data_IF_402708071121
#
_entry.id   IF_402708071121
#
_cell.length_a   1.000
_cell.length_b   1.000
_cell.length_c   1.000
_cell.angle_alpha   90.00
_cell.angle_beta   90.00
_cell.angle_gamma   90.00
#
_symmetry.space_group_name_H-M   'P 1'
#
loop_
_entity.id
_entity.type
_entity.pdbx_description
1 polymer ?
#
# COMPACT_ATOMS: atom_id res chain seq x y z
N UNK A 1 -22.76 19.53 21.52
CA UNK A 1 -21.56 18.97 20.37
C UNK A 1 -21.33 17.61 21.57
N UNK A 2 -20.61 16.41 20.88
CA UNK A 2 -20.24 15.54 20.87
C UNK A 2 -18.66 15.02 21.30
N UNK A 3 -18.56 14.92 22.62
CA UNK A 3 -17.04 14.44 22.92
C UNK A 3 -16.68 13.07 22.65
N UNK A 4 -15.79 12.28 22.32
CA UNK A 4 -15.33 10.62 22.09
C UNK A 4 -14.15 10.79 22.94
N UNK A 5 -14.30 10.01 24.04
CA UNK A 5 -13.44 9.36 24.64
C UNK A 5 -13.11 7.97 24.66
N UNK A 6 -11.49 7.59 24.57
CA UNK A 6 -10.93 6.37 24.19
C UNK A 6 -10.06 6.18 25.96
N UNK A 7 -10.47 5.63 26.57
CA UNK A 7 -9.88 5.15 27.73
C UNK A 7 -9.20 4.10 27.94
N UNK A 8 -8.07 4.29 28.37
CA UNK A 8 -6.91 2.98 28.75
C UNK A 8 -6.17 2.85 27.40
N UNK A 9 -6.27 3.20 26.70
CA UNK A 9 -6.17 2.47 25.16
C UNK A 9 -4.69 3.00 25.02
N UNK A 10 -3.40 1.91 24.64
CA UNK A 10 -2.17 2.08 24.04
C UNK A 10 -2.39 2.76 23.07
N UNK A 11 -1.58 3.92 22.96
CA UNK A 11 -1.02 4.66 22.05
C UNK A 11 0.15 4.95 21.61
N UNK A 12 0.03 4.43 20.44
CA UNK A 12 1.63 4.31 19.48
C UNK A 12 1.48 5.30 18.08
N UNK A 13 2.39 6.11 18.34
CA UNK A 13 2.19 7.76 17.75
C UNK A 13 3.92 7.43 16.89
N UNK A 14 4.48 6.63 15.26
CA UNK A 14 5.48 6.57 15.26
C UNK A 14 6.42 7.74 15.03
N UNK A 15 5.58 8.98 14.54
CA UNK A 15 5.90 10.48 14.31
C UNK A 15 6.72 10.95 15.14
N UNK A 16 5.94 10.77 16.85
CA UNK A 16 6.64 11.01 17.58
C UNK A 16 7.46 9.95 18.59
N UNK A 17 7.26 9.06 18.42
CA UNK A 17 8.09 7.94 18.80
C UNK A 17 7.27 7.50 20.18
N UNK A 18 5.70 7.71 20.03
CA UNK A 18 5.32 7.50 21.56
C UNK A 18 4.76 6.14 21.46
N UNK A 19 4.52 5.67 22.59
CA UNK A 19 4.12 3.89 22.93
C UNK A 19 3.98 4.12 24.44
N UNK A 20 2.42 4.80 24.87
CA UNK A 20 1.63 4.51 26.05
C UNK A 20 0.88 4.49 26.26
N UNK A 21 0.10 3.81 27.50
CA UNK A 21 -1.46 3.35 27.54
C UNK A 21 -1.93 5.24 28.04
N UNK A 22 -2.74 5.56 27.46
CA UNK A 22 -3.41 6.52 27.50
C UNK A 22 -4.82 6.77 27.26
N UNK A 23 -5.96 7.78 28.09
CA UNK A 23 -6.74 8.58 27.82
C UNK A 23 -6.73 9.75 26.18
N UNK A 24 -7.61 9.49 25.34
CA UNK A 24 -7.32 9.95 24.44
C UNK A 24 -8.71 10.94 24.09
N UNK A 25 -9.17 12.07 23.74
CA UNK A 25 -10.58 12.62 23.33
C UNK A 25 -10.46 13.49 22.27
N UNK A 26 -11.20 13.11 21.67
CA UNK A 26 -11.77 13.72 20.50
C UNK A 26 -13.08 14.80 20.56
N UNK A 27 -12.78 15.54 20.01
CA UNK A 27 -13.85 16.72 20.05
C UNK A 27 -13.77 17.18 18.60
N UNK A 28 -15.15 17.06 17.83
CA UNK A 28 -15.47 17.33 16.65
C UNK A 28 -14.44 16.32 15.61
N UNK A 29 -13.69 17.31 14.80
CA UNK A 29 -12.64 16.55 13.55
C UNK A 29 -11.19 16.69 14.24
N UNK A 30 -10.84 16.72 15.79
CA UNK A 30 -9.63 17.10 15.92
C UNK A 30 -9.31 16.25 17.30
N UNK A 31 -8.08 15.50 17.36
CA UNK A 31 -7.71 15.50 19.17
C UNK A 31 -7.85 16.37 20.33
N UNK A 32 -8.35 16.27 20.63
CA UNK A 32 -9.10 17.48 21.72
C UNK A 32 -7.85 17.12 22.86
N UNK A 33 -7.45 16.10 23.67
CA UNK A 33 -7.08 15.66 24.50
C UNK A 33 -5.99 14.27 24.55
N UNK A 34 -4.81 14.39 25.30
CA UNK A 34 -4.10 12.79 25.27
C UNK A 34 -3.39 12.82 26.92
N UNK A 35 -3.87 12.01 27.90
CA UNK A 35 -3.23 12.29 29.06
C UNK A 35 -3.69 10.76 29.55
N UNK A 36 -3.48 10.68 31.19
CA UNK A 36 -2.70 9.58 31.57
C UNK A 36 -4.21 9.05 32.93
N UNK A 37 -5.19 10.07 32.29
CA UNK A 37 -6.26 10.06 33.28
C UNK A 37 -6.84 11.34 33.17
N UNK A 38 -8.02 11.38 31.90
CA UNK A 38 -8.80 12.27 31.77
C UNK A 38 -9.99 12.69 32.21
N UNK A 39 -10.08 13.71 32.63
CA UNK A 39 -11.16 14.17 34.02
C UNK A 39 -12.48 14.31 32.78
N UNK A 40 -13.54 13.59 33.20
CA UNK A 40 -15.23 13.96 32.61
C UNK A 40 -15.66 15.35 32.68
N UNK A 41 -15.32 15.95 34.00
CA UNK A 41 -15.68 16.81 34.36
C UNK A 41 -15.26 18.66 33.99
N UNK A 42 -14.01 18.06 32.99
CA UNK A 42 -13.87 19.18 32.27
C UNK A 42 -14.21 20.17 30.97
N UNK A 43 -15.15 19.08 30.76
CA UNK A 43 -16.23 18.80 29.88
C UNK A 43 -17.87 18.99 30.35
N UNK A 44 -18.08 20.36 29.81
CA UNK A 44 -19.24 21.08 30.28
C UNK A 44 -20.58 20.47 29.91
N UNK A 45 -21.28 20.04 31.09
CA UNK A 45 -22.47 18.97 31.24
C UNK A 45 -24.00 19.06 30.28
N UNK A 46 -23.29 20.32 29.56
CA UNK A 46 -24.79 19.88 28.05
C UNK A 46 -24.09 19.13 27.03
N UNK A 47 -22.78 18.71 27.01
CA UNK A 47 -22.42 18.44 26.04
C UNK A 47 -22.43 16.93 26.18
N UNK A 48 -22.52 15.87 24.82
CA UNK A 48 -22.96 14.55 24.71
C UNK A 48 -21.42 13.73 25.03
N UNK A 49 -21.41 12.80 25.87
CA UNK A 49 -20.00 12.36 26.04
C UNK A 49 -20.38 11.07 25.30
N UNK A 50 -19.46 10.22 24.56
CA UNK A 50 -19.25 8.62 24.01
C UNK A 50 -17.60 8.52 24.92
N UNK A 51 -18.36 7.21 25.31
CA UNK A 51 -16.76 6.85 26.38
C UNK A 51 -16.51 5.38 26.08
N UNK A 52 -15.41 5.01 25.60
CA UNK A 52 -15.60 3.81 24.85
C UNK A 52 -13.91 2.90 26.18
N UNK A 53 -14.21 1.63 26.39
CA UNK A 53 -12.95 0.99 26.83
C UNK A 53 -12.02 -0.02 26.44
N UNK A 54 -11.17 1.03 26.12
CA UNK A 54 -10.12 0.24 25.19
C UNK A 54 -8.48 -0.21 26.10
N UNK A 55 -8.94 -0.80 26.60
CA UNK A 55 -8.09 -1.66 27.94
C UNK A 55 -7.62 -2.82 26.56
N UNK A 56 -6.43 -2.87 26.84
CA UNK A 56 -5.75 -4.15 26.06
C UNK A 56 -6.13 -3.81 24.29
N UNK A 57 -6.47 -2.52 23.86
CA UNK A 57 -6.53 -2.40 22.41
C UNK A 57 -5.22 -1.30 22.00
N UNK A 58 -4.95 -1.36 20.73
CA UNK A 58 -3.66 -0.43 20.35
C UNK A 58 -4.28 0.62 19.19
N UNK A 59 -4.15 2.02 19.65
CA UNK A 59 -4.51 3.01 18.55
C UNK A 59 -3.08 3.85 17.98
N UNK A 60 -2.93 3.30 16.57
CA UNK A 60 -2.37 4.72 15.24
C UNK A 60 -2.97 5.42 14.77
N UNK A 61 -1.60 5.88 14.29
CA UNK A 61 -2.46 6.61 12.60
C UNK A 61 -2.92 6.04 11.51
N UNK A 62 -3.63 6.02 11.01
CA UNK A 62 -4.68 5.42 10.01
C UNK A 62 -3.59 5.13 8.83
N UNK A 63 -3.81 3.88 7.75
CA UNK A 63 -2.55 3.50 7.29
C UNK A 63 -2.91 4.65 6.00
N UNK A 64 -1.75 4.34 5.33
CA UNK A 64 -1.60 5.02 3.99
C UNK A 64 -1.18 3.73 2.50
N UNK A 65 -2.43 3.21 2.36
CA UNK A 65 -2.13 2.32 0.85
C UNK A 65 -1.34 3.04 -0.23
N UNK A 66 -0.26 3.03 -0.25
CA UNK A 66 0.74 3.45 -1.57
C UNK A 66 -0.26 3.05 -3.01
N UNK A 67 -0.67 2.09 -2.74
CA UNK A 67 -0.67 1.20 -4.34
C UNK A 67 -1.88 0.22 -4.08
N UNK A 68 -2.95 0.91 -5.05
CA UNK A 68 -4.68 0.26 -5.48
C UNK A 68 -5.05 0.37 -6.41
N UNK A 69 -5.15 -0.38 -7.24
CA UNK A 69 -5.56 -0.94 -8.61
C UNK A 69 -6.99 -1.22 -8.53
N UNK A 70 -7.79 -0.26 -8.54
CA UNK A 70 -9.18 -0.33 -9.09
C UNK A 70 -9.55 -1.30 -10.19
N UNK A 71 -10.01 -2.51 -9.98
CA UNK A 71 -10.51 -3.28 -10.94
C UNK A 71 -11.93 -3.15 -11.64
N UNK A 72 -11.72 -3.46 -12.70
CA UNK A 72 -13.46 -3.26 -13.55
C UNK A 72 -14.61 -3.90 -12.89
N UNK A 73 -14.73 -4.41 -11.97
CA UNK A 73 -15.55 -5.17 -10.69
C UNK A 73 -15.86 -4.33 -10.26
N UNK A 74 -14.78 -3.41 -9.34
CA UNK A 74 -14.75 -2.32 -8.20
C UNK A 74 -15.31 -1.26 -8.90
N UNK A 75 -16.02 -0.55 -7.95
CA UNK A 75 -15.91 1.26 -8.23
C UNK A 75 -15.13 1.68 -6.61
N UNK A 76 -15.07 3.03 -7.01
CA UNK A 76 -14.25 4.05 -5.89
C UNK A 76 -14.64 3.94 -4.62
N UNK A 77 -16.40 4.06 -4.41
CA UNK A 77 -16.54 3.95 -3.32
C UNK A 77 -16.61 2.47 -2.17
N UNK A 78 -17.27 1.77 -3.16
CA UNK A 78 -16.87 0.03 -2.56
C UNK A 78 -15.78 -0.24 -2.17
N UNK A 79 -14.39 0.33 -3.00
CA UNK A 79 -12.84 -0.14 -2.41
C UNK A 79 -12.79 1.08 -1.21
N UNK A 80 -13.37 1.91 -1.32
CA UNK A 80 -13.16 3.00 -0.26
C UNK A 80 -13.83 2.49 0.98
N UNK A 81 -15.25 1.92 1.11
CA UNK A 81 -15.60 1.05 2.38
C UNK A 81 -14.61 -0.18 2.34
N UNK A 82 -14.31 -0.93 1.79
CA UNK A 82 -13.10 -2.34 2.06
C UNK A 82 -11.75 -1.72 2.73
N UNK A 83 -11.39 -0.63 2.23
CA UNK A 83 -10.09 0.62 2.40
C UNK A 83 -10.65 0.86 4.50
N UNK A 84 -11.17 1.38 4.68
CA UNK A 84 -11.80 1.78 5.96
C UNK A 84 -12.36 0.48 6.52
N UNK A 85 -12.89 -0.40 6.33
CA UNK A 85 -12.97 -1.67 6.92
C UNK A 85 -11.73 -2.76 7.52
N UNK A 86 -10.38 -2.01 6.45
CA UNK A 86 -8.85 -2.48 6.05
C UNK A 86 -8.10 -1.27 7.59
N UNK A 87 -8.67 -0.39 7.86
CA UNK A 87 -8.08 -0.08 8.57
C UNK A 87 -6.89 1.12 7.74
N UNK A 88 -7.41 1.98 6.69
CA UNK A 88 -6.72 2.53 5.91
C UNK A 88 -7.70 3.90 5.68
N UNK A 89 -6.92 4.49 5.83
CA UNK A 89 -7.23 6.26 5.99
C UNK A 89 -7.12 7.06 5.00
N UNK A 90 -6.19 6.66 4.56
CA UNK A 90 -5.50 6.75 2.70
C UNK A 90 -5.37 6.34 1.85
N UNK A 91 -5.90 6.03 0.46
CA UNK A 91 -5.29 5.14 -0.71
C UNK A 91 -4.57 5.94 -1.78
N UNK A 92 -3.90 5.49 -2.54
CA UNK A 92 -3.37 6.16 -3.64
C UNK A 92 -3.26 5.22 -5.09
N UNK A 93 -4.12 5.26 -5.93
CA UNK A 93 -5.16 4.57 -7.07
C UNK A 93 -4.04 4.92 -8.07
N UNK A 94 -4.00 3.74 -8.86
CA UNK A 94 -3.10 3.91 -9.91
C UNK A 94 -3.41 4.61 -10.92
N UNK A 95 -2.95 5.13 -12.00
CA UNK A 95 -3.63 5.97 -13.56
C UNK A 95 -3.89 4.62 -14.69
N UNK A 96 -4.27 3.44 -14.30
CA UNK A 96 -4.44 2.16 -15.54
C UNK A 96 -5.64 1.94 -15.54
N UNK A 97 -6.71 2.70 -14.87
CA UNK A 97 -8.42 2.70 -14.37
C UNK A 97 -8.76 2.73 -15.78
N UNK A 98 -10.59 2.49 -15.78
CA UNK A 98 -11.18 3.45 -16.59
C UNK A 98 -12.53 4.17 -16.18
N UNK A 99 -12.07 5.43 -16.46
CA UNK A 99 -11.25 5.96 -17.03
C UNK A 99 -9.86 6.57 -16.97
N UNK A 100 -8.83 6.50 -17.67
CA UNK A 100 -7.64 6.93 -17.44
C UNK A 100 -6.85 7.60 -16.81
N UNK A 101 -6.42 7.78 -15.63
CA UNK A 101 -5.22 9.44 -14.77
C UNK A 101 -4.63 10.24 -15.37
N UNK A 102 -4.80 10.22 -16.78
CA UNK A 102 -4.42 10.73 -18.01
C UNK A 102 -4.46 12.43 -18.26
N UNK A 103 -5.47 12.72 -17.59
CA UNK A 103 -5.89 14.21 -17.83
C UNK A 103 -6.37 14.95 -16.44
N UNK A 104 -5.99 16.31 -16.65
CA UNK A 104 -5.61 16.91 -15.28
C UNK A 104 -7.52 17.17 -15.01
N UNK A 105 -8.38 17.13 -15.48
CA UNK A 105 -9.75 17.53 -14.92
C UNK A 105 -10.25 15.92 -14.81
N UNK A 106 -9.58 14.66 -14.78
CA UNK A 106 -10.12 13.54 -14.07
C UNK A 106 -9.58 13.48 -12.68
N UNK A 107 -8.23 13.67 -12.44
CA UNK A 107 -7.67 14.30 -11.19
C UNK A 107 -8.34 15.10 -10.33
N UNK A 108 -8.51 15.96 -11.05
CA UNK A 108 -9.29 17.17 -9.79
C UNK A 108 -10.78 16.55 -9.77
N UNK A 109 -11.51 16.03 -10.95
CA UNK A 109 -13.03 15.47 -10.39
C UNK A 109 -12.83 14.37 -8.81
N UNK A 110 -11.99 13.24 -9.29
CA UNK A 110 -11.65 12.48 -7.92
C UNK A 110 -11.21 12.79 -6.89
N UNK A 111 -10.23 13.81 -7.02
CA UNK A 111 -9.90 14.36 -5.15
C UNK A 111 -11.07 15.54 -4.79
N UNK A 112 -12.11 16.22 -5.57
CA UNK A 112 -12.86 16.90 -5.54
C UNK A 112 -13.97 15.85 -4.27
N UNK A 113 -14.76 14.73 -4.88
CA UNK A 113 -15.31 13.81 -4.45
C UNK A 113 -14.69 12.47 -3.68
N UNK A 114 -12.99 12.92 -3.38
CA UNK A 114 -12.63 12.42 -2.22
C UNK A 114 -12.88 13.44 -1.01
N UNK A 115 -12.93 14.48 -1.10
CA UNK A 115 -12.65 15.78 -0.08
C UNK A 115 -13.92 15.53 0.34
N UNK A 116 -14.81 15.68 0.14
CA UNK A 116 -16.12 15.52 0.72
C UNK A 116 -17.33 14.20 1.63
N UNK A 117 -16.40 12.93 1.07
CA UNK A 117 -16.80 11.76 1.96
C UNK A 117 -16.02 11.71 2.96
N UNK A 118 -16.80 10.77 3.73
CA UNK A 118 -16.30 10.28 5.37
C UNK A 118 -15.50 9.39 4.88
N UNK A 119 -15.20 8.72 3.72
CA UNK A 119 -14.42 7.45 3.77
C UNK A 119 -13.14 7.88 3.45
N UNK A 120 -12.37 6.64 3.07
CA UNK A 120 -10.72 6.66 3.48
C UNK A 120 -9.91 7.82 1.91
N UNK A 121 -9.58 8.64 2.22
CA UNK A 121 -9.05 9.99 1.29
C UNK A 121 -8.37 8.99 -0.15
N UNK A 122 -8.43 9.53 -1.09
CA UNK A 122 -8.19 9.47 -2.51
C UNK A 122 -7.42 9.83 -2.85
N UNK A 123 -6.01 9.79 -3.01
CA UNK A 123 -5.26 10.49 -3.42
C UNK A 123 -4.96 9.69 -5.07
N UNK A 124 -4.17 10.10 -6.04
CA UNK A 124 -3.88 9.52 -7.69
C UNK A 124 -2.48 9.81 -7.60
N UNK A 125 -1.56 8.46 -8.28
CA UNK A 125 -0.82 9.01 -9.14
C UNK A 125 -1.48 9.72 -10.58
N UNK A 126 -1.12 10.53 -11.58
CA UNK A 126 -0.85 10.61 -12.91
C UNK A 126 -0.21 9.42 -13.69
N UNK A 127 -0.88 9.39 -15.06
CA UNK A 127 -0.10 8.81 -15.90
C UNK A 127 1.22 9.35 -16.35
N UNK A 128 2.57 8.81 -16.20
CA UNK A 128 3.56 9.26 -16.72
C UNK A 128 3.79 9.13 -18.13
N UNK A 129 3.25 8.59 -18.86
CA UNK A 129 3.49 8.88 -20.44
C UNK A 129 1.42 8.76 -20.93
N UNK A 130 1.40 9.52 -22.23
CA UNK A 130 0.05 9.23 -22.66
C UNK A 130 -0.34 7.56 -22.62
N UNK A 131 -1.73 7.53 -22.61
CA UNK A 131 -2.08 6.18 -22.36
C UNK A 131 -1.34 5.14 -22.08
N UNK A 132 -0.57 5.23 -21.56
CA UNK A 132 0.73 4.30 -20.47
C UNK A 132 1.49 3.14 -21.44
N UNK A 133 1.67 4.17 -22.65
CA UNK A 133 2.11 3.57 -24.17
C UNK A 133 4.42 3.39 -23.74
N UNK A 134 4.27 4.43 -22.92
CA UNK A 134 5.76 4.59 -22.31
C UNK A 134 6.46 5.22 -23.56
N UNK A 135 5.61 5.77 -24.90
CA UNK A 135 6.45 6.63 -25.47
C UNK A 135 6.24 8.51 -25.65
N UNK A 136 5.43 8.87 -25.02
CA UNK A 136 5.22 10.28 -24.91
C UNK A 136 5.10 10.49 -23.33
N UNK A 137 5.75 11.68 -23.03
CA UNK A 137 5.47 12.02 -22.01
C UNK A 137 4.20 12.84 -21.46
N UNK A 138 2.96 12.29 -20.51
CA UNK A 138 1.95 13.16 -20.51
C UNK A 138 2.08 14.44 -19.93
N UNK A 139 0.92 15.22 -19.69
CA UNK A 139 1.02 16.91 -18.88
C UNK A 139 1.18 17.00 -17.33
N UNK A 140 2.26 16.48 -16.96
CA UNK A 140 2.07 15.42 -15.72
C UNK A 140 2.64 17.23 -14.84
N UNK A 141 2.85 18.19 -15.32
CA UNK A 141 3.30 19.74 -14.20
C UNK A 141 1.58 19.80 -13.97
N UNK A 142 1.07 19.86 -15.35
CA UNK A 142 -0.70 20.35 -14.96
C UNK A 142 -1.52 19.26 -13.91
N UNK A 143 -1.25 18.19 -14.09
CA UNK A 143 -1.72 16.93 -13.55
C UNK A 143 -1.33 16.91 -12.19
N UNK A 144 0.01 17.59 -12.05
CA UNK A 144 0.45 17.71 -10.11
C UNK A 144 -0.36 18.89 -9.66
N UNK A 145 -0.55 19.87 -10.31
CA UNK A 145 -1.46 20.83 -10.18
C UNK A 145 -2.82 20.86 -9.60
N UNK A 146 -3.78 19.92 -10.74
CA UNK A 146 -4.75 19.75 -10.21
C UNK A 146 -5.05 18.60 -8.97
N UNK A 147 -3.54 17.97 -8.32
CA UNK A 147 -3.61 17.04 -7.49
C UNK A 147 -2.81 15.86 -7.23
N UNK A 148 -2.45 15.17 -8.76
CA UNK A 148 -1.60 14.23 -8.53
C UNK A 148 -0.40 14.45 -7.80
N UNK A 149 -0.16 13.23 -7.02
CA UNK A 149 0.69 13.36 -5.92
C UNK A 149 2.41 12.76 -6.31
N UNK A 150 2.13 11.63 -7.87
CA UNK A 150 3.50 11.39 -7.82
C UNK A 150 2.95 10.95 -10.06
N UNK A 151 3.76 10.08 -10.19
CA UNK A 151 3.55 10.37 -11.69
C UNK A 151 4.42 8.36 -12.02
N UNK A 152 3.59 7.43 -12.60
CA UNK A 152 3.22 5.56 -12.77
C UNK A 152 3.05 5.84 -14.15
N UNK A 153 2.86 4.77 -14.53
CA UNK A 153 2.38 3.94 -15.77
C UNK A 153 1.73 2.70 -15.14
N UNK A 154 1.86 2.34 -13.49
CA UNK A 154 1.14 1.44 -13.07
C UNK A 154 1.74 0.78 -13.21
N UNK A 155 1.24 -0.83 -13.91
CA UNK A 155 1.61 -1.89 -13.96
C UNK A 155 2.05 -2.14 -15.22
N UNK A 156 2.95 -1.34 -15.55
CA UNK A 156 3.76 -0.95 -16.78
C UNK A 156 5.02 -0.41 -16.51
N UNK A 157 6.15 -1.06 -17.33
CA UNK A 157 7.68 -0.27 -17.03
C UNK A 157 7.74 0.68 -18.47
N UNK A 158 8.04 1.82 -17.84
CA UNK A 158 9.01 2.30 -18.84
C UNK A 158 10.21 1.88 -19.67
N UNK A 159 9.82 1.74 -20.95
CA UNK A 159 11.25 0.99 -21.21
C UNK A 159 12.47 2.18 -21.79
N UNK A 160 11.31 3.05 -22.83
CA UNK A 160 12.51 3.85 -23.65
C UNK A 160 13.32 4.84 -22.33
N UNK A 161 14.65 4.81 -22.72
CA UNK A 161 15.77 5.67 -21.86
C UNK A 161 15.60 7.32 -21.56
N UNK A 162 14.76 7.30 -22.64
CA UNK A 162 15.27 8.70 -23.15
C UNK A 162 13.58 9.78 -22.71
N UNK A 163 12.61 8.61 -22.91
CA UNK A 163 11.39 9.15 -22.23
C UNK A 163 11.84 9.28 -20.67
N UNK A 164 12.61 7.98 -20.31
CA UNK A 164 12.20 8.06 -18.70
C UNK A 164 13.18 9.01 -17.93
N UNK A 165 14.48 9.71 -18.66
CA UNK A 165 15.08 10.78 -18.31
C UNK A 165 14.33 12.11 -18.75
N UNK A 166 13.53 12.02 -19.39
CA UNK A 166 12.98 13.63 -19.68
C UNK A 166 12.07 13.50 -18.73
N UNK A 167 11.32 12.53 -18.33
CA UNK A 167 10.18 12.22 -17.39
C UNK A 167 10.57 12.54 -15.82
N UNK A 168 11.79 11.89 -15.19
CA UNK A 168 12.37 12.45 -14.33
C UNK A 168 13.25 14.05 -14.22
N UNK A 169 13.32 14.31 -15.09
CA UNK A 169 13.95 15.96 -15.23
C UNK A 169 12.85 16.85 -15.50
N UNK A 170 12.08 16.68 -15.57
CA UNK A 170 10.87 17.22 -15.57
C UNK A 170 10.09 17.18 -14.09
N UNK A 171 9.68 15.72 -13.61
CA UNK A 171 9.23 15.46 -12.12
C UNK A 171 10.38 16.18 -10.97
N UNK A 172 11.64 15.99 -11.51
CA UNK A 172 12.40 16.91 -10.34
C UNK A 172 12.35 18.80 -10.17
N UNK A 173 11.70 18.97 -11.17
CA UNK A 173 11.72 20.55 -11.32
C UNK A 173 10.15 20.97 -10.33
N UNK A 174 9.32 20.12 -10.52
CA UNK A 174 7.82 19.91 -10.09
C UNK A 174 8.23 19.40 -8.77
N UNK A 175 9.00 18.93 -7.93
CA UNK A 175 8.73 17.85 -7.22
C UNK A 175 8.35 16.88 -6.67
N UNK A 176 7.90 16.00 -7.42
CA UNK A 176 7.24 15.05 -7.73
C UNK A 176 7.88 13.57 -8.09
N UNK A 177 7.53 12.47 -7.06
CA UNK A 177 7.88 11.35 -7.42
C UNK A 177 7.70 10.58 -8.80
N UNK A 178 8.64 9.48 -8.83
CA UNK A 178 8.45 8.96 -10.23
C UNK A 178 8.35 7.66 -9.68
N UNK A 179 7.23 6.85 -9.53
CA UNK A 179 6.62 5.02 -9.28
C UNK A 179 6.90 4.36 -10.39
N UNK A 180 7.66 3.35 -10.39
CA UNK A 180 8.23 2.51 -11.54
C UNK A 180 7.60 0.79 -10.76
N UNK A 181 7.24 0.67 -11.78
CA UNK A 181 6.93 -1.23 -11.94
C UNK A 181 8.29 -1.43 -12.83
N UNK A 182 9.38 -1.94 -11.97
CA UNK A 182 10.31 -2.05 -13.04
C UNK A 182 10.63 -3.71 -13.53
N UNK A 183 10.20 -3.83 -13.99
CA UNK A 183 10.00 -5.72 -15.39
C UNK A 183 10.40 -4.73 -16.94
N UNK A 184 11.23 -5.63 -17.01
CA UNK A 184 11.19 -5.76 -18.34
C UNK A 184 10.35 -6.81 -19.24
N UNK A 185 9.81 -5.85 -20.04
CA UNK A 185 8.63 -6.43 -20.59
C UNK A 185 8.97 -7.57 -21.74
N UNK A 186 10.17 -7.43 -22.24
CA UNK A 186 11.03 -8.02 -23.78
C UNK A 186 10.80 -9.26 -22.80
N UNK A 187 11.98 -9.39 -21.87
CA UNK A 187 12.24 -10.38 -20.91
C UNK A 187 11.48 -10.98 -20.27
N UNK A 188 10.14 -10.26 -19.72
CA UNK A 188 9.07 -11.13 -19.07
C UNK A 188 8.22 -11.80 -20.14
N UNK A 189 8.11 -11.73 -21.47
CA UNK A 189 6.96 -11.82 -22.73
C UNK A 189 5.90 -11.20 -22.84
N UNK A 190 5.74 -9.96 -21.79
CA UNK A 190 4.75 -9.41 -21.72
C UNK A 190 4.30 -8.49 -23.04
N UNK A 191 5.49 -8.02 -23.59
CA UNK A 191 5.94 -7.18 -24.59
C UNK A 191 4.86 -8.01 -26.10
N UNK A 192 3.20 -7.44 -26.11
CA UNK A 192 2.20 -7.86 -26.80
C UNK A 192 2.79 -7.45 -28.59
N UNK A 193 4.28 -6.81 -28.72
CA UNK A 193 4.40 -6.32 -29.72
C UNK A 193 5.70 -7.11 -30.60
N UNK A 194 6.25 -8.21 -29.72
CA UNK A 194 7.09 -9.26 -30.35
C UNK A 194 6.04 -10.39 -30.90
N UNK A 195 7.13 -10.79 -31.34
CA UNK A 195 6.10 -12.43 -32.55
C UNK A 195 6.27 -13.33 -31.52
N UNK A 196 7.08 -13.80 -30.50
CA UNK A 196 6.67 -14.65 -29.76
C UNK A 196 5.58 -14.58 -28.79
N UNK A 197 4.74 -15.08 -29.05
CA UNK A 197 3.66 -15.19 -28.21
C UNK A 197 3.89 -15.76 -26.60
N UNK A 198 4.54 -15.42 -26.35
CA UNK A 198 5.43 -16.50 -24.86
C UNK A 198 5.33 -14.96 -23.58
N UNK A 199 4.11 -15.32 -22.98
CA UNK A 199 3.97 -14.86 -21.54
C UNK A 199 4.47 -15.47 -20.86
N UNK A 200 5.32 -14.98 -19.73
CA UNK A 200 5.65 -15.28 -18.65
C UNK A 200 4.60 -15.24 -17.45
N UNK A 201 5.18 -16.02 -16.83
CA UNK A 201 3.25 -16.76 -15.98
C UNK A 201 4.39 -17.16 -14.62
N UNK A 202 5.49 -17.28 -14.35
CA UNK A 202 6.28 -17.35 -12.64
C UNK A 202 7.69 -17.08 -13.11
N UNK A 203 8.18 -17.45 -11.86
CA UNK A 203 9.34 -17.34 -11.16
C UNK A 203 10.16 -17.90 -12.37
N UNK A 204 11.43 -17.54 -13.11
CA UNK A 204 12.28 -18.68 -13.78
C UNK A 204 12.71 -19.81 -12.88
N UNK A 205 12.89 -20.56 -13.18
CA UNK A 205 14.13 -22.05 -12.68
C UNK A 205 13.50 -23.31 -12.50
N UNK A 206 14.09 -24.09 -11.41
CA UNK A 206 13.25 -24.93 -11.19
C UNK A 206 11.92 -25.93 -11.03
N UNK A 207 11.22 -25.17 -10.48
CA UNK A 207 9.67 -25.04 -10.32
C UNK A 207 8.75 -24.64 -11.64
N UNK A 208 9.71 -23.64 -12.36
CA UNK A 208 8.52 -23.45 -13.85
C UNK A 208 9.40 -24.42 -14.90
N UNK A 209 10.41 -24.80 -14.83
CA UNK A 209 10.49 -26.14 -15.67
C UNK A 209 9.64 -27.45 -14.71
N UNK A 210 9.49 -27.88 -13.73
CA UNK A 210 9.23 -29.06 -13.28
C UNK A 210 7.14 -28.62 -13.97
N UNK A 211 6.68 -27.55 -13.82
CA UNK A 211 5.38 -27.03 -13.77
C UNK A 211 4.80 -27.21 -15.04
N UNK A 212 6.04 -27.10 -16.64
CA UNK A 212 5.88 -26.58 -17.57
C UNK A 212 5.07 -25.18 -17.42
N UNK A 213 5.60 -24.55 -16.73
CA UNK A 213 4.82 -23.20 -17.24
C UNK A 213 6.45 -21.86 -17.69
N UNK A 214 6.11 -21.19 -18.17
CA UNK A 214 6.75 -20.17 -18.92
C UNK A 214 7.65 -19.16 -17.73
N UNK A 215 8.75 -19.24 -17.75
CA UNK A 215 9.48 -18.69 -16.51
C UNK A 215 9.60 -17.15 -16.61
N UNK A 216 9.86 -15.91 -15.87
CA UNK A 216 10.12 -14.80 -15.88
C UNK A 216 11.54 -14.78 -15.09
N UNK A 217 12.60 -13.82 -15.74
CA UNK A 217 14.16 -14.10 -14.87
C UNK A 217 14.19 -13.31 -14.32
N UNK A 218 14.60 -13.41 -13.13
CA UNK A 218 14.89 -12.62 -11.96
C UNK A 218 15.38 -10.95 -12.61
N UNK A 219 16.41 -10.83 -13.17
CA UNK A 219 17.09 -9.84 -13.59
C UNK A 219 16.22 -8.93 -14.82
N UNK A 220 15.23 -9.18 -14.92
CA UNK A 220 14.44 -8.24 -15.89
C UNK A 220 13.59 -7.48 -15.09
N UNK A 221 13.84 -7.69 -13.54
CA UNK A 221 13.20 -6.41 -12.41
C UNK A 221 14.98 -5.64 -12.40
N UNK A 222 15.79 -6.72 -12.02
CA UNK A 222 16.91 -5.67 -11.99
C UNK A 222 17.88 -4.57 -12.53
N UNK A 223 17.55 -5.17 -13.96
CA UNK A 223 18.13 -4.63 -15.07
C UNK A 223 16.99 -2.69 -15.43
N UNK A 224 15.98 -2.99 -14.77
CA UNK A 224 15.24 -1.86 -15.15
C UNK A 224 15.66 -0.65 -13.59
N UNK A 225 15.98 -1.38 -12.50
CA UNK A 225 15.97 -1.09 -11.40
C UNK A 225 17.65 0.03 -11.81
N UNK A 226 18.39 -0.64 -12.42
CA UNK A 226 19.91 -0.62 -12.51
C UNK A 226 19.49 0.94 -12.80
N UNK A 227 19.02 0.93 -14.33
CA UNK A 227 19.02 1.74 -15.39
C UNK A 227 18.36 3.04 -15.03
N UNK A 228 17.27 3.08 -13.75
CA UNK A 228 16.43 4.03 -13.52
C UNK A 228 17.45 5.05 -12.38
N UNK A 229 18.14 3.61 -11.35
CA UNK A 229 19.03 5.00 -10.44
C UNK A 229 20.43 5.54 -11.23
N UNK A 230 20.78 4.88 -12.42
CA UNK A 230 21.69 5.96 -12.90
C UNK A 230 20.70 7.07 -13.66
N UNK A 231 20.05 7.12 -14.60
CA UNK A 231 19.17 8.26 -14.38
C UNK A 231 18.38 8.93 -13.54
N UNK A 232 18.26 8.64 -12.45
CA UNK A 232 17.97 9.51 -11.04
C UNK A 232 19.01 10.32 -10.77
N UNK A 233 20.31 9.34 -10.72
CA UNK A 233 21.52 10.22 -10.50
C UNK A 233 21.95 11.23 -11.06
N UNK A 234 21.35 11.13 -12.58
CA UNK A 234 21.83 12.44 -13.42
C UNK A 234 21.12 13.29 -13.13
N UNK A 235 19.11 13.18 -12.54
CA UNK A 235 18.41 13.89 -12.88
C UNK A 235 17.99 14.80 -11.43
N UNK A 236 18.35 14.19 -10.32
CA UNK A 236 18.12 14.36 -8.63
C UNK A 236 16.56 14.10 -8.19
N UNK A 237 16.07 13.23 -9.28
CA UNK A 237 14.56 12.86 -8.91
C UNK A 237 14.31 12.42 -7.93
N UNK A 238 13.25 12.31 -7.25
CA UNK A 238 12.62 11.70 -6.14
C UNK A 238 12.34 10.05 -6.94
N UNK A 239 12.74 8.90 -7.19
CA UNK A 239 12.47 7.63 -7.59
C UNK A 239 11.86 6.64 -6.89
N UNK A 240 10.98 5.86 -7.03
CA UNK A 240 10.68 5.37 -5.94
C UNK A 240 10.12 3.78 -6.86
N UNK A 241 10.93 2.54 -6.20
CA UNK A 241 10.89 1.70 -6.94
C UNK A 241 9.61 0.63 -6.60
N UNK A 242 8.69 0.11 -7.15
CA UNK A 242 7.35 -0.67 -6.42
C UNK A 242 7.51 -1.40 -6.20
N UNK A 243 6.92 -2.67 -5.36
CA UNK A 243 6.55 -3.74 -4.87
C UNK A 243 8.26 -4.59 -5.37
N UNK A 244 9.20 -4.60 -4.72
CA UNK A 244 10.72 -5.01 -5.19
C UNK A 244 10.26 -6.67 -4.28
N UNK A 245 11.16 -7.38 -5.49
CA UNK A 245 10.74 -9.01 -5.12
C UNK A 245 11.86 -9.54 -5.32
N UNK A 246 13.00 -9.41 -5.70
CA UNK A 246 14.51 -9.87 -5.53
C UNK A 246 15.33 -9.46 -4.74
N UNK A 247 16.75 -10.40 -4.58
CA UNK A 247 17.89 -10.04 -3.57
C UNK A 247 18.62 -9.14 -4.48
N UNK A 248 18.82 -9.19 -5.68
CA UNK A 248 19.88 -8.44 -6.43
C UNK A 248 19.36 -6.98 -6.77
N UNK A 249 17.57 -6.73 -7.02
CA UNK A 249 16.87 -5.45 -6.77
C UNK A 249 17.08 -5.17 -5.19
N UNK A 250 17.35 -5.66 -4.09
CA UNK A 250 17.65 -5.10 -2.96
C UNK A 250 18.96 -4.60 -2.65
N UNK A 251 19.61 -5.20 -3.32
CA UNK A 251 21.28 -5.11 -3.53
C UNK A 251 21.51 -3.79 -4.24
N UNK A 252 21.20 -3.87 -5.04
CA UNK A 252 21.47 -2.57 -5.94
C UNK A 252 20.56 -1.05 -5.40
N UNK A 253 19.68 -1.10 -4.83
CA UNK A 253 18.74 -0.27 -3.92
C UNK A 253 19.63 0.24 -3.01
N UNK A 254 20.00 -0.70 -1.64
CA UNK A 254 20.66 -0.60 -1.11
C UNK A 254 21.89 0.10 -1.25
N UNK A 255 22.76 -0.23 -2.47
CA UNK A 255 24.02 0.39 -2.48
C UNK A 255 23.81 1.91 -3.04
N UNK A 256 22.31 2.24 -4.00
CA UNK A 256 22.26 3.20 -4.37
C UNK A 256 21.53 4.57 -2.91
N UNK A 257 21.24 4.18 -2.07
CA UNK A 257 21.05 4.82 -1.03
C UNK A 257 22.46 4.69 -0.08
N UNK A 258 22.93 4.07 -0.04
CA UNK A 258 24.38 4.40 0.50
C UNK A 258 25.06 5.43 -0.05
N UNK A 259 24.80 5.80 -1.56
CA UNK A 259 25.57 6.81 -2.14
C UNK A 259 25.13 8.14 -1.80
N UNK A 260 23.75 7.92 -1.28
CA UNK A 260 23.25 9.41 -0.83
C UNK A 260 22.09 9.93 -2.54
N UNK A 261 21.31 8.81 -2.69
CA UNK A 261 20.79 8.52 -3.79
C UNK A 261 19.05 8.78 -3.31
N UNK A 262 18.55 9.74 -4.09
CA UNK A 262 17.06 9.79 -3.45
C UNK A 262 15.82 8.74 -4.03
N UNK A 263 16.51 7.80 -3.36
CA UNK A 263 15.88 6.11 -4.04
C UNK A 263 15.13 5.74 -2.72
N UNK A 264 13.58 5.60 -3.25
CA UNK A 264 13.03 4.35 -2.29
C UNK A 264 12.25 3.43 -2.64
N UNK A 265 11.86 2.48 -1.90
CA UNK A 265 11.11 1.45 -2.64
C UNK A 265 9.60 1.22 -1.78
N UNK A 266 9.26 0.32 -1.70
CA UNK A 266 8.25 -0.95 -1.14
C UNK A 266 8.39 -2.01 -1.69
N UNK A 267 7.69 -3.04 -0.81
CA UNK A 267 6.71 -4.34 -1.73
C UNK A 267 6.18 -4.66 -0.76
N UNK A 268 5.57 -5.90 -1.06
CA UNK A 268 3.72 -6.44 -0.71
C UNK A 268 3.67 -7.63 -0.35
N UNK A 269 2.84 -7.81 0.61
CA UNK A 269 2.48 -9.01 1.57
C UNK A 269 3.25 -10.41 0.93
N UNK A 270 2.57 -10.84 -0.67
CA UNK A 270 3.29 -11.26 -1.17
C UNK A 270 4.74 -12.15 -0.97
N UNK A 271 5.47 -11.05 -1.09
CA UNK A 271 6.77 -11.18 -1.78
C UNK A 271 7.91 -11.34 -0.61
N UNK A 272 7.08 -10.78 0.76
CA UNK A 272 7.72 -11.45 2.00
C UNK A 272 7.10 -12.42 2.99
N UNK A 273 6.01 -13.00 2.53
CA UNK A 273 5.39 -14.02 3.42
C UNK A 273 5.02 -15.27 2.46
N UNK A 274 5.26 -15.66 0.94
CA UNK A 274 5.18 -16.84 0.07
C UNK A 274 6.55 -17.11 -1.06
N UNK A 275 6.76 -17.68 -1.56
CA UNK A 275 7.45 -18.14 -2.50
C UNK A 275 7.25 -18.97 -3.53
N UNK A 276 7.62 -19.35 -4.49
CA UNK A 276 7.39 -19.80 -5.54
C UNK A 276 6.99 -21.37 -6.06
N UNK A 277 7.28 -22.13 -4.34
CA UNK A 277 6.80 -23.13 -3.96
C UNK A 277 5.33 -23.29 -4.00
N UNK A 278 4.67 -22.11 -3.59
CA UNK A 278 2.97 -21.80 -3.63
C UNK A 278 2.40 -22.32 -4.78
N UNK A 279 3.03 -22.20 -5.66
CA UNK A 279 2.62 -22.35 -7.58
C UNK A 279 2.21 -23.70 -7.30
N UNK A 280 2.67 -24.84 -6.74
CA UNK A 280 3.16 -26.14 -6.92
C UNK A 280 1.60 -26.97 -6.87
N UNK A 281 0.15 -26.08 -6.91
CA UNK A 281 -0.91 -26.18 -6.85
C UNK A 281 -1.39 -25.72 -7.83
N UNK A 282 -1.18 -25.15 -8.84
CA UNK A 282 -1.55 -24.17 -10.01
C UNK A 282 -2.85 -23.44 -9.60
N UNK A 283 -2.71 -23.02 -8.37
CA UNK A 283 -3.54 -22.04 -7.73
C UNK A 283 -3.34 -20.68 -8.50
N UNK A 284 -4.58 -20.23 -9.36
CA UNK A 284 -4.06 -19.35 -9.71
C UNK A 284 -4.02 -17.35 -9.03
N UNK A 285 -4.68 -17.84 -7.62
CA UNK A 285 -4.39 -17.00 -6.33
C UNK A 285 -3.14 -16.59 -6.73
N UNK A 286 -1.98 -17.06 -6.87
CA UNK A 286 -0.60 -16.59 -6.72
C UNK A 286 0.15 -16.04 -8.30
N UNK A 287 -0.79 -16.21 -9.03
CA UNK A 287 -0.55 -15.49 -10.52
C UNK A 287 -0.39 -13.66 -10.17
N UNK A 288 0.71 -13.61 -9.83
CA UNK A 288 1.05 -11.97 -9.77
C UNK A 288 2.27 -11.46 -10.43
N UNK A 289 2.87 -10.13 -10.51
CA UNK A 289 3.72 -9.26 -10.88
C UNK A 289 4.27 -8.39 -10.19
N UNK A 290 5.68 -8.56 -10.34
CA UNK A 290 6.06 -9.44 -10.05
C UNK A 290 5.60 -10.71 -9.48
N UNK A 291 6.11 -12.27 -9.97
CA UNK A 291 6.09 -13.41 -9.75
C UNK A 291 6.53 -13.63 -8.13
N UNK A 292 6.43 -15.03 -7.27
CA UNK A 292 6.72 -14.70 -6.61
C UNK A 292 8.29 -15.55 -6.23
N UNK A 293 9.37 -15.06 -6.10
CA UNK A 293 10.33 -15.95 -6.02
C UNK A 293 10.83 -16.52 -5.58
N UNK A 294 12.19 -17.37 -5.97
CA UNK A 294 12.46 -18.43 -4.73
C UNK A 294 12.75 -17.81 -3.24
N UNK A 295 12.97 -18.90 -2.64
CA UNK A 295 12.86 -18.89 -0.66
C UNK A 295 14.26 -17.69 -0.71
N UNK A 296 15.27 -18.00 -1.26
CA UNK A 296 16.29 -16.75 -0.79
C UNK A 296 15.99 -15.18 -0.92
N UNK A 297 15.48 -15.02 -2.19
CA UNK A 297 14.65 -13.68 -2.73
C UNK A 297 13.84 -13.36 -1.50
N UNK A 298 12.54 -14.05 -0.95
CA UNK A 298 11.73 -14.12 -0.11
C UNK A 298 12.65 -13.45 1.32
N UNK A 299 13.90 -14.19 1.81
CA UNK A 299 14.70 -14.02 2.82
C UNK A 299 14.92 -12.47 2.47
N UNK A 300 15.64 -12.10 1.61
CA UNK A 300 16.09 -11.00 1.67
C UNK A 300 15.40 -9.39 1.44
N UNK A 301 14.12 -9.99 0.97
CA UNK A 301 12.68 -9.19 1.41
C UNK A 301 12.85 -8.73 2.84
N UNK A 302 12.65 -9.75 3.73
CA UNK A 302 12.76 -9.72 5.15
C UNK A 302 13.88 -9.15 5.53
N UNK A 303 15.04 -9.07 5.13
CA UNK A 303 16.75 -8.64 5.05
C UNK A 303 16.13 -7.24 4.81
N UNK A 304 15.68 -6.82 3.71
CA UNK A 304 15.54 -5.33 3.70
C UNK A 304 14.74 -4.74 4.18
N UNK A 305 13.32 -5.02 4.74
CA UNK A 305 12.24 -4.79 5.58
C UNK A 305 13.57 -4.29 7.06
N UNK A 306 14.02 -5.22 7.28
CA UNK A 306 14.65 -5.23 8.70
C UNK A 306 15.96 -3.91 8.66
N UNK A 307 16.71 -4.25 7.49
CA UNK A 307 17.53 -2.77 7.76
C UNK A 307 17.22 -1.46 7.15
N UNK A 308 15.77 -1.28 6.58
CA UNK A 308 15.40 -0.22 6.36
C UNK A 308 15.85 -0.07 4.47
N UNK A 309 16.30 -1.03 4.15
CA UNK A 309 16.18 -0.65 2.74
C UNK A 309 15.22 -1.07 1.71
N UNK A 310 14.09 -1.10 2.11
CA UNK A 310 12.55 -1.00 2.13
C UNK A 310 12.09 -0.14 2.88
N UNK A 311 11.53 0.94 2.19
CA UNK A 311 10.90 1.83 2.93
C UNK A 311 9.45 1.90 3.65
N UNK A 312 8.52 1.21 2.44
CA UNK A 312 7.25 0.98 2.94
C UNK A 312 6.59 -0.45 2.59
N UNK A 313 5.59 -0.53 2.88
CA UNK A 313 4.94 -2.33 2.80
C UNK A 313 3.02 -1.28 2.00
N UNK A 314 2.91 -1.69 0.75
CA UNK A 314 2.03 -1.63 0.30
C UNK A 314 0.67 -2.65 0.00
N UNK A 315 -0.25 -2.71 -0.26
CA UNK A 315 -1.08 -3.90 -0.37
C UNK A 315 -1.16 -4.56 -2.13
N UNK A 316 -0.54 -3.81 -3.06
CA UNK A 316 -0.27 -3.89 -4.65
C UNK A 316 -1.61 -4.71 -4.94
N UNK A 317 -2.79 -4.45 -4.51
CA UNK A 317 -4.36 -4.63 -4.63
C UNK A 317 -4.76 -4.65 -6.34
N UNK A 318 -4.49 -6.01 -6.97
CA UNK A 318 -5.41 -5.76 -8.41
C UNK A 318 -6.33 -6.37 -7.94
N UNK A 319 -7.75 -6.82 -7.63
CA UNK A 319 -8.74 -7.87 -7.70
C UNK A 319 -8.78 -8.00 -9.00
N UNK A 320 -9.69 -9.36 -8.92
CA UNK A 320 -9.78 -10.16 -10.13
C UNK A 320 -11.37 -10.48 -10.26
N UNK A 321 -12.28 -10.92 -11.10
CA UNK A 321 -13.12 -11.58 -11.41
C UNK A 321 -12.96 -12.91 -11.46
N UNK A 322 -13.91 -13.49 -10.59
CA UNK A 322 -13.83 -15.07 -10.44
C UNK A 322 -13.56 -15.61 -11.57
N UNK A 323 -14.44 -15.16 -12.49
CA UNK A 323 -14.17 -15.75 -13.99
C UNK A 323 -13.03 -15.91 -14.52
N UNK A 324 -11.90 -14.78 -14.40
CA UNK A 324 -10.82 -14.78 -15.07
C UNK A 324 -9.75 -14.98 -14.11
N UNK A 325 -9.99 -15.74 -12.82
CA UNK A 325 -9.31 -16.78 -11.86
C UNK A 325 -9.40 -17.94 -12.25
N UNK A 326 -10.75 -18.15 -12.10
CA UNK A 326 -11.30 -19.97 -12.40
C UNK A 326 -10.66 -20.25 -14.05
N UNK A 327 -9.83 -20.37 -14.22
CA UNK A 327 -8.65 -20.47 -15.50
C UNK A 327 -7.97 -21.52 -15.68
N UNK A 328 -7.16 -22.09 -16.27
CA UNK A 328 -5.73 -22.58 -16.28
C UNK A 328 -5.13 -21.68 -16.41
N UNK A 329 -4.01 -22.12 -15.36
CA UNK A 329 -2.61 -21.07 -14.44
C UNK A 329 -2.68 -19.82 -16.07
N UNK A 330 -1.94 -20.47 -16.97
CA UNK A 330 -1.51 -20.33 -18.34
C UNK A 330 -2.73 -18.83 -18.40
N UNK A 331 -4.02 -18.99 -19.04
CA UNK A 331 -5.05 -18.15 -19.18
C UNK A 331 -5.36 -17.00 -18.00
N UNK A 332 -5.43 -17.26 -16.88
CA UNK A 332 -5.30 -16.90 -15.79
C UNK A 332 -5.34 -15.44 -15.60
N UNK A 333 -5.82 -14.42 -15.16
CA UNK A 333 -5.70 -12.88 -15.35
C UNK A 333 -4.33 -13.06 -13.92
N UNK A 334 -3.24 -12.10 -14.25
CA UNK A 334 -2.55 -11.45 -13.23
C UNK A 334 -2.98 -10.80 -11.81
N UNK A 335 -2.45 -10.85 -10.56
CA UNK A 335 -3.43 -9.66 -9.67
C UNK A 335 -3.96 -10.78 -8.92
N UNK A 336 -3.88 -10.48 -7.60
CA UNK A 336 -4.80 -10.48 -6.45
C UNK A 336 -5.62 -9.25 -5.22
N UNK A 337 -6.26 -9.98 -4.40
CA UNK A 337 -6.31 -8.54 -3.15
C UNK A 337 -5.90 -8.54 -2.29
N UNK A 338 -5.23 -7.45 -2.33
CA UNK A 338 -4.23 -6.80 -1.00
C UNK A 338 -4.59 -6.04 -0.07
N UNK A 339 -5.66 -5.32 -0.17
CA UNK A 339 -5.93 -4.25 0.65
C UNK A 339 -6.86 -4.84 2.20
N UNK A 340 -7.71 -6.05 1.80
CA UNK A 340 -8.28 -6.94 3.25
C UNK A 340 -6.91 -7.47 4.53
N UNK A 341 -5.67 -7.43 3.62
CA UNK A 341 -4.68 -8.53 4.35
C UNK A 341 -3.37 -7.56 4.50
N UNK A 342 -3.49 -6.25 3.91
CA UNK A 342 -2.20 -5.61 4.18
C UNK A 342 -1.74 -5.11 5.55
N UNK A 343 -2.86 -5.38 6.49
CA UNK A 343 -2.05 -4.85 7.72
C UNK A 343 -1.99 -6.34 8.81
N UNK A 344 -3.03 -7.17 8.53
CA UNK A 344 -2.42 -8.62 9.40
C UNK A 344 -1.54 -9.31 8.67
N UNK A 345 -1.49 -9.09 7.63
CA UNK A 345 -0.08 -9.69 7.10
C UNK A 345 1.21 -9.30 7.50
N UNK A 346 1.55 -7.53 7.23
CA UNK A 346 2.20 -6.51 7.95
C UNK A 346 2.40 -6.95 9.78
N UNK A 347 1.18 -7.31 10.41
CA UNK A 347 1.55 -7.49 11.38
C UNK A 347 1.80 -9.08 12.33
N UNK A 348 2.10 -9.71 11.08
CA UNK A 348 2.84 -10.84 11.44
C UNK A 348 4.15 -11.01 11.34
N UNK A 349 4.82 -10.07 10.34
CA UNK A 349 6.20 -9.66 10.79
C UNK A 349 6.58 -9.35 12.34
N UNK A 350 5.21 -8.84 13.37
CA UNK A 350 5.90 -8.52 14.60
C UNK A 350 5.98 -9.45 15.48
N UNK A 351 4.51 -10.26 15.26
CA UNK A 351 4.49 -12.31 15.69
C UNK A 351 5.42 -12.52 15.50
N UNK A 352 6.27 -12.40 14.27
CA UNK A 352 7.06 -13.55 14.17
C UNK A 352 8.65 -12.86 15.08
N UNK A 353 8.50 -11.95 15.20
CA UNK A 353 9.76 -10.85 16.09
C UNK A 353 10.95 -10.37 15.23
N UNK A 354 10.62 -10.44 13.68
CA UNK A 354 11.27 -9.86 12.69
C UNK A 354 11.43 -8.36 13.25
N UNK A 355 10.36 -7.46 13.07
CA UNK A 355 10.27 -6.20 12.94
C UNK A 355 9.18 -5.58 14.48
N UNK A 356 9.54 -4.42 15.00
CA UNK A 356 8.49 -4.22 16.15
C UNK A 356 7.69 -3.37 15.68
N UNK A 357 6.15 -3.13 16.25
CA UNK A 357 5.05 -2.71 16.01
C UNK A 357 5.10 -1.21 15.97
N UNK A 358 5.89 -0.53 16.08
CA UNK A 358 6.40 0.75 15.62
C UNK A 358 7.16 0.88 14.51
N UNK A 359 7.62 0.39 13.77
CA UNK A 359 8.36 -0.29 12.85
C UNK A 359 7.26 -0.34 11.63
N UNK A 360 6.95 -1.27 12.10
CA UNK A 360 5.65 -1.97 11.34
C UNK A 360 4.43 -1.46 10.78
N UNK A 361 3.72 0.10 11.48
CA UNK A 361 3.34 0.72 11.82
C UNK A 361 4.06 1.99 11.13
N UNK A 362 5.12 2.48 11.25
CA UNK A 362 5.83 3.40 10.24
C UNK A 362 5.88 2.69 9.22
N UNK A 363 6.12 1.81 8.18
CA UNK A 363 5.99 1.53 7.28
C UNK A 363 4.58 1.16 6.17
N UNK A 364 4.14 1.28 7.01
CA UNK A 364 2.26 1.56 6.64
C UNK A 364 1.77 3.39 6.53
N UNK A 365 2.46 3.95 7.69
CA UNK A 365 2.11 5.26 7.76
C UNK A 365 2.88 6.46 7.69
N UNK A 366 3.68 7.11 7.95
CA UNK A 366 5.01 8.35 8.00
C UNK A 366 5.73 7.83 7.02
N UNK A 367 6.22 6.57 6.49
CA UNK A 367 6.99 6.55 5.94
C UNK A 367 6.04 6.42 4.33
N UNK A 368 4.97 5.79 3.89
CA UNK A 368 4.31 6.11 2.82
C UNK A 368 3.98 7.91 2.61
N UNK A 369 3.94 8.51 3.44
CA UNK A 369 3.83 9.59 3.29
C UNK A 369 4.84 10.99 2.97
N UNK A 370 5.83 10.56 3.49
CA UNK A 370 7.16 11.17 3.45
C UNK A 370 7.80 10.40 1.72
N UNK A 371 7.85 9.35 1.34
CA UNK A 371 7.37 8.69 0.26
C UNK A 371 6.77 9.89 -1.34
N UNK A 372 5.52 10.12 -0.42
CA UNK A 372 4.85 10.82 -1.49
C UNK A 372 4.53 12.47 -1.50
N UNK A 373 5.44 13.06 0.21
CA UNK A 373 5.33 14.07 0.02
C UNK A 373 4.22 14.65 0.66
N UNK A 374 3.30 13.88 1.20
CA UNK A 374 2.19 14.09 2.15
C UNK A 374 2.56 14.73 3.18
N UNK A 375 1.06 15.12 4.02
CA UNK A 375 1.46 15.69 5.75
C UNK A 375 2.07 14.23 6.73
N UNK A 376 2.93 13.85 7.08
CA UNK A 376 2.78 12.86 7.97
C UNK A 376 1.82 12.75 8.82
N UNK A 377 0.94 11.45 8.81
CA UNK A 377 -0.58 11.47 10.14
C UNK A 377 0.76 11.46 11.16
N UNK A 378 -0.06 12.17 12.27
CA UNK A 378 0.14 11.79 13.59
C UNK A 378 -0.52 12.44 14.71
N UNK A 379 -0.70 11.41 16.06
CA UNK A 379 -2.01 11.84 17.00
C UNK A 379 -1.42 12.71 18.08
N UNK A 380 -1.42 13.55 17.48
CA UNK A 380 -0.75 15.18 18.51
C UNK A 380 -2.48 15.87 18.98
N UNK A 381 -2.34 17.08 20.25
CA UNK A 381 -3.50 17.17 20.19
C UNK A 381 -3.56 18.67 19.07
N UNK A 382 -4.57 18.97 19.42
CA UNK A 382 -5.35 19.80 18.02
C UNK A 382 -4.92 19.70 16.21
N UNK A 383 -4.53 17.75 16.09
CA UNK A 383 -4.06 17.72 14.68
C UNK A 383 -5.61 16.81 14.59
N UNK A 384 -5.79 16.49 13.05
CA UNK A 384 -7.44 15.91 12.64
C UNK A 384 -7.11 14.26 13.16
N UNK A 385 -8.07 14.29 13.35
CA UNK A 385 -8.47 12.62 14.10
C UNK A 385 -8.29 11.82 13.09
N UNK A 386 -7.20 11.38 12.73
CA UNK A 386 -7.46 10.12 11.46
C UNK A 386 -6.52 8.70 11.80
N UNK A 387 -6.99 7.60 12.67
CA UNK A 387 -6.45 6.62 13.22
C UNK A 387 -6.97 5.51 13.19
N UNK A 388 -6.59 4.08 13.76
CA UNK A 388 -7.58 2.99 13.80
C UNK A 388 -7.46 2.47 14.47
N UNK A 389 -8.28 1.53 15.26
CA UNK A 389 -7.96 1.26 16.69
C UNK A 389 -7.95 -0.51 16.17
N UNK A 390 -7.62 -1.35 16.82
CA UNK A 390 -7.51 -2.90 16.67
C UNK A 390 -6.87 -3.64 17.88
N UNK A 391 -7.33 -5.05 17.74
CA UNK A 391 -6.38 -5.63 18.81
C UNK A 391 -5.26 -6.36 18.16
N UNK A 392 -4.33 -5.89 18.77
CA UNK A 392 -3.25 -7.06 18.04
C UNK A 392 -3.07 -8.38 18.01
N UNK A 393 -3.74 -8.81 18.88
CA UNK A 393 -3.59 -10.40 19.21
C UNK A 393 -4.79 -11.23 18.86
N UNK A 394 -5.74 -10.78 18.55
CA UNK A 394 -7.15 -11.74 18.11
C UNK A 394 -6.90 -12.44 17.25
N UNK A 395 -7.06 -13.91 17.76
CA UNK A 395 -6.85 -14.81 16.34
C UNK A 395 -8.09 -14.73 15.88
N UNK A 396 -7.49 -14.81 14.42
CA UNK A 396 -8.80 -15.01 12.92
C UNK A 396 -7.96 -15.70 12.21
N UNK A 397 -8.61 -16.04 11.01
CA UNK A 397 -8.39 -16.72 9.50
C UNK A 397 -8.76 -16.32 8.73
N UNK A 398 -7.85 -15.73 7.59
CA UNK A 398 -8.12 -15.10 6.81
C UNK A 398 -9.08 -15.99 5.45
N UNK A 399 -10.62 -16.63 5.54
CA UNK A 399 -11.05 -16.90 4.46
C UNK A 399 -11.94 -15.71 3.50
N UNK A 400 -11.25 -16.28 2.26
CA UNK A 400 -12.17 -15.80 1.10
C UNK A 400 -13.13 -15.58 0.48
N UNK A 401 -13.83 -15.83 1.34
CA UNK A 401 -15.71 -16.21 1.16
C UNK A 401 -15.80 -15.20 1.99
N UNK A 402 -15.31 -14.85 2.84
CA UNK A 402 -15.87 -13.61 3.76
C UNK A 402 -15.11 -12.20 3.51
N UNK A 403 -14.08 -12.60 2.25
CA UNK A 403 -13.31 -11.16 2.17
C UNK A 403 -14.49 -10.62 0.75
N UNK A 404 -14.07 -9.08 0.60
CA UNK A 404 -15.44 -8.76 -0.08
C UNK A 404 -15.02 -8.54 -1.58
N UNK A 405 -12.94 -8.45 -1.61
CA UNK A 405 -12.65 -9.06 -2.19
C UNK A 405 -12.01 -10.01 -2.72
N UNK A 406 -11.99 -10.60 -3.68
CA UNK A 406 -10.79 -11.97 -3.85
C UNK A 406 -10.48 -11.96 -5.63
N UNK A 407 -9.71 -12.97 -5.94
CA UNK A 407 -8.95 -14.15 -4.87
C UNK A 407 -7.86 -13.13 -4.19
N UNK A 408 -7.86 -14.47 -2.63
CA UNK A 408 -5.97 -13.67 -2.18
C UNK A 408 -5.56 -14.37 -2.34
N UNK A 409 -4.13 -14.58 -2.27
CA UNK A 409 -3.16 -15.46 -2.14
C UNK A 409 -3.00 -16.31 -0.68
N UNK A 410 -3.34 -15.81 0.10
CA UNK A 410 -3.81 -15.66 1.32
C UNK A 410 -4.69 -16.81 2.36
N UNK A 411 -5.68 -17.12 1.32
CA UNK A 411 -6.90 -18.22 1.92
C UNK A 411 -6.67 -18.95 3.01
N UNK A 412 -7.37 -19.39 4.11
CA UNK A 412 -7.20 -20.36 5.10
C UNK A 412 -5.32 -19.92 5.94
N UNK A 413 -5.19 -19.02 5.59
CA UNK A 413 -3.98 -18.75 6.61
C UNK A 413 -4.37 -18.33 8.10
N UNK A 414 -3.97 -18.88 8.98
CA UNK A 414 -3.90 -18.31 10.29
C UNK A 414 -3.59 -16.71 10.78
N UNK A 415 -4.31 -15.76 11.24
CA UNK A 415 -3.72 -14.61 11.42
C UNK A 415 -3.58 -13.90 12.88
N UNK A 416 -3.09 -13.27 13.59
CA UNK A 416 -3.39 -12.31 14.42
C UNK A 416 -3.71 -10.80 14.55
N UNK A 417 -4.52 -10.12 15.13
CA UNK A 417 -4.79 -8.89 14.65
C UNK A 417 -5.96 -8.45 13.88
N UNK A 418 -6.62 -7.44 14.49
CA UNK A 418 -7.46 -7.06 14.15
C UNK A 418 -8.61 -5.72 13.67
N UNK A 419 -8.64 -5.12 13.18
CA UNK A 419 -8.74 -3.73 13.07
C UNK A 419 -10.34 -3.79 13.80
N UNK A 420 -10.51 -3.07 14.23
CA UNK A 420 -12.24 -2.66 15.47
C UNK A 420 -12.73 -1.70 15.23
N UNK A 421 -11.68 -0.30 14.37
CA UNK A 421 -12.27 0.92 13.81
C UNK A 421 -11.70 2.15 13.47
N UNK A 422 -12.20 2.11 12.70
CA UNK A 422 -11.21 3.40 11.47
C UNK A 422 -12.17 4.67 11.64
N UNK A 423 -11.09 5.73 12.03
CA UNK A 423 -11.99 7.24 12.42
C UNK A 423 -11.36 8.05 11.08
N UNK A 424 -12.21 9.20 10.13
CA UNK A 424 -11.42 9.63 9.85
C UNK A 424 -11.99 11.40 9.78
N UNK A 425 -11.12 12.31 10.04
CA UNK A 425 -11.85 13.26 10.62
C UNK A 425 -12.57 13.59 11.72
N UNK A 426 -12.11 12.32 12.90
CA UNK A 426 -12.96 11.97 14.10
C UNK A 426 -14.12 11.89 13.95
N UNK A 427 -14.81 11.34 12.72
CA UNK A 427 -16.17 10.47 12.21
C UNK A 427 -15.65 8.90 11.86
N UNK A 428 -16.57 7.90 12.93
CA UNK A 428 -16.21 6.67 12.11
C UNK A 428 -16.23 6.08 10.92
N UNK A 429 -15.29 5.87 10.07
CA UNK A 429 -15.61 5.40 8.89
C UNK A 429 -15.94 3.70 8.65
N UNK A 430 -15.59 3.69 9.75
CA UNK A 430 -16.15 2.12 10.06
C UNK A 430 -15.82 1.44 11.57
N UNK A 431 -16.69 0.95 12.43
CA UNK A 431 -16.83 0.31 13.40
C UNK A 431 -16.98 -1.06 13.26
N UNK A 432 -16.25 -1.87 14.13
CA UNK A 432 -16.86 -3.28 14.23
C UNK A 432 -18.09 -3.46 15.64
N UNK A 433 -18.94 -4.48 15.36
CA UNK A 433 -19.74 -4.67 16.15
C UNK A 433 -18.71 -4.87 17.95
N UNK A 434 -17.97 -5.92 17.80
CA UNK A 434 -17.16 -5.75 19.14
C UNK A 434 -16.46 -4.70 19.82
N UNK A 435 -16.05 -3.81 18.57
CA UNK A 435 -15.64 -2.50 19.85
C UNK A 435 -17.28 -1.34 19.89
N UNK A 436 -18.39 -1.47 19.48
CA UNK A 436 -19.49 -0.96 19.67
C UNK A 436 -19.86 -1.55 21.39
N UNK A 437 -19.74 -2.60 21.43
CA UNK A 437 -20.18 -3.21 22.99
C UNK A 437 -18.97 -2.60 24.29
N UNK A 438 -17.96 -2.45 23.63
CA UNK A 438 -17.20 -1.48 24.37
C UNK A 438 -17.26 -0.14 24.98
N UNK A 439 -18.69 0.41 24.77
CA UNK A 439 -19.49 1.43 24.17
C UNK A 439 -19.88 1.58 26.58
N UNK A 440 -18.79 2.52 27.13
CA UNK A 440 -19.44 2.58 28.57
C UNK A 440 -20.21 3.68 29.04
N UNK A 441 -21.57 3.74 29.23
CA UNK A 441 -23.27 4.60 29.03
C UNK A 441 -21.97 5.62 30.58
#
# INVERSE_FOLDING_TARGET
>A
MTYTIFKSIKLLNPATNLNEILDVVIHKNKIFSISKDFKTEVIKQDNQVDIYDCDGLTMTPGIIDMRVNIGKTENLVSTQKIAAESGITSMVILPNQTPKLNNPSIIDHIKRQSENSKLPKVNVYGAATKDDQGLEMSEIGLMSEMGAIGFTNGNKSIKNSLVMRRLMSYAAMINRPIIQHAEDEDLSGLNKASTTLINGEMNEGEISTRLGLIGIPSCAEVIIIERDIRLAKLTGVNYHVAHVSTRDSINVIREAKKAGLKITCDTAPPYFSLNETSLLSYNTAFKLSPPLRIEDDRLAVIEGIQDGTIDAIASDHRARSKDTKVQPFSAASIGASGIETLFVMTLELVHKKIIDLNKAISLLTTNPANILNMKKPSLEKDELAEFIIFDENFPDMINQNNLKTSPTPFDLRKINGKILGTFINGQAAYISQMFKDKIIK
#
